data_IF_909330870938
#
_entry.id   IF_909330870938
#
_cell.length_a   1.000
_cell.length_b   1.000
_cell.length_c   1.000
_cell.angle_alpha   90.00
_cell.angle_beta   90.00
_cell.angle_gamma   90.00
#
_symmetry.space_group_name_H-M   'P 1'
#
loop_
_entity.id
_entity.type
_entity.pdbx_description
1 polymer ?
#
# COMPACT_ATOMS: atom_id res chain seq x y z
N UNK A 1 -14.09 7.02 -10.50
CA UNK A 1 -12.75 7.08 -9.57
C UNK A 1 -12.66 6.36 -8.24
N UNK A 2 -13.76 6.30 -7.80
CA UNK A 2 -13.42 5.86 -6.15
C UNK A 2 -12.74 3.87 -6.36
N UNK A 3 -13.23 3.43 -7.05
CA UNK A 3 -12.95 2.11 -7.42
C UNK A 3 -11.50 1.70 -7.95
N UNK A 4 -11.02 2.90 -8.64
CA UNK A 4 -9.08 2.97 -9.02
C UNK A 4 -8.67 3.46 -7.85
N UNK A 5 -8.73 4.78 -7.00
CA UNK A 5 -8.36 4.97 -5.81
C UNK A 5 -8.46 3.57 -4.47
N UNK A 6 -9.25 3.01 -4.27
CA UNK A 6 -9.26 1.42 -3.56
C UNK A 6 -8.60 0.66 -4.29
N UNK A 7 -8.29 0.28 -5.47
CA UNK A 7 -7.85 -0.75 -6.32
C UNK A 7 -6.17 -0.09 -5.77
N UNK A 8 -5.52 1.00 -6.00
CA UNK A 8 -4.23 2.08 -5.79
C UNK A 8 -4.21 1.30 -4.05
N UNK A 9 -5.10 1.40 -3.08
CA UNK A 9 -4.97 1.25 -1.79
C UNK A 9 -4.87 0.11 -1.28
N UNK A 10 -5.50 -0.83 -2.17
CA UNK A 10 -5.18 -2.30 -1.86
C UNK A 10 -3.98 -3.01 -2.14
N UNK A 11 -3.75 -2.31 -3.60
CA UNK A 11 -2.30 -2.46 -4.22
C UNK A 11 -0.98 -2.35 -3.26
N UNK A 12 -1.10 -0.70 -2.72
CA UNK A 12 -0.42 -0.16 -1.87
C UNK A 12 0.01 -0.99 -0.83
N UNK A 13 -1.05 -1.57 -0.22
CA UNK A 13 -1.09 -2.31 1.26
C UNK A 13 -0.30 -3.99 1.44
N UNK A 14 -0.41 -3.95 -0.13
CA UNK A 14 0.33 -5.70 -0.02
C UNK A 14 1.81 -5.87 -0.37
N UNK A 15 1.78 -4.82 -1.55
CA UNK A 15 3.26 -4.20 -2.12
C UNK A 15 3.92 -3.52 -0.56
N UNK A 16 3.58 -2.55 0.11
CA UNK A 16 4.51 -2.28 1.45
C UNK A 16 4.27 -3.47 2.54
N UNK A 17 3.02 -4.12 2.50
CA UNK A 17 3.17 -5.37 3.98
C UNK A 17 4.35 -6.33 3.31
N UNK A 18 4.67 -6.98 1.82
CA UNK A 18 5.83 -7.62 1.53
C UNK A 18 7.27 -6.91 1.73
N UNK A 19 7.49 -5.69 1.12
CA UNK A 19 8.40 -4.90 1.48
C UNK A 19 9.09 -5.11 2.72
N UNK A 20 8.16 -4.28 3.93
CA UNK A 20 8.14 -4.50 4.82
C UNK A 20 8.98 -5.84 5.69
N UNK A 21 8.03 -7.02 5.34
CA UNK A 21 7.84 -8.07 5.88
C UNK A 21 10.01 -8.39 5.44
N UNK A 22 9.86 -8.26 4.40
CA UNK A 22 11.39 -8.50 3.75
C UNK A 22 12.61 -7.94 4.71
N UNK A 23 12.38 -6.35 4.70
CA UNK A 23 13.49 -5.97 5.39
C UNK A 23 13.11 -5.44 6.55
N UNK A 24 12.33 -5.73 7.34
CA UNK A 24 12.01 -5.50 8.70
C UNK A 24 11.29 -6.37 8.88
N UNK A 25 11.21 -7.76 9.01
CA UNK A 25 10.97 -8.43 9.27
C UNK A 25 10.72 -9.15 11.11
N UNK A 26 9.80 -9.07 11.35
CA UNK A 26 9.48 -8.97 13.05
C UNK A 26 9.52 -10.05 13.55
N UNK A 27 10.54 -10.07 14.70
CA UNK A 27 10.97 -11.50 15.22
C UNK A 27 10.67 -11.53 16.79
N UNK A 28 9.71 -12.28 17.03
CA UNK A 28 8.66 -12.42 18.10
C UNK A 28 9.83 -12.93 19.07
N UNK A 29 10.89 -13.99 18.63
CA UNK A 29 11.66 -14.40 19.82
C UNK A 29 12.77 -13.77 19.73
N UNK A 30 13.30 -13.26 21.49
CA UNK A 30 14.23 -12.43 21.36
C UNK A 30 15.70 -12.51 21.52
N UNK A 31 15.86 -13.86 21.06
CA UNK A 31 17.32 -14.48 21.73
C UNK A 31 18.07 -14.83 20.29
N UNK A 32 17.67 -15.10 19.01
CA UNK A 32 18.15 -15.25 18.17
C UNK A 32 18.32 -14.49 16.93
N UNK A 33 19.24 -13.08 16.47
CA UNK A 33 19.29 -12.65 15.02
C UNK A 33 18.84 -12.88 14.00
N UNK A 34 20.06 -14.68 14.31
CA UNK A 34 19.94 -15.64 12.70
C UNK A 34 18.07 -15.67 12.79
N UNK A 35 17.74 -16.38 13.43
CA UNK A 35 16.32 -16.61 12.99
C UNK A 35 15.89 -15.49 12.89
N UNK A 36 15.78 -13.96 12.67
CA UNK A 36 14.85 -12.77 12.45
C UNK A 36 14.70 -12.78 10.87
N UNK A 37 15.76 -13.07 10.22
CA UNK A 37 15.46 -13.24 8.64
C UNK A 37 15.06 -14.55 8.00
N UNK A 38 14.65 -15.72 8.80
CA UNK A 38 14.38 -16.94 8.71
C UNK A 38 13.07 -16.48 7.52
N UNK A 39 12.40 -17.70 6.88
CA UNK A 39 11.52 -17.70 5.86
C UNK A 39 10.34 -17.23 6.81
N UNK A 40 10.22 -17.80 8.14
CA UNK A 40 8.95 -17.93 9.19
C UNK A 40 9.02 -17.03 9.25
N UNK A 41 9.86 -15.76 10.18
CA UNK A 41 9.79 -14.60 10.72
C UNK A 41 9.30 -13.16 9.23
N UNK A 42 9.27 -13.88 8.27
CA UNK A 42 8.92 -12.77 7.07
C UNK A 42 7.97 -13.11 6.84
N UNK A 43 7.16 -14.27 6.81
CA UNK A 43 5.61 -15.11 6.47
C UNK A 43 4.89 -14.54 7.55
N UNK A 44 5.36 -14.41 8.99
CA UNK A 44 4.48 -14.00 9.93
C UNK A 44 4.33 -12.26 9.97
N UNK A 45 5.41 -11.44 9.53
CA UNK A 45 5.60 -10.34 9.10
C UNK A 45 4.72 -9.60 8.38
N UNK A 46 4.55 -10.33 7.18
CA UNK A 46 3.68 -10.16 6.05
C UNK A 46 2.15 -10.06 6.22
N UNK A 47 1.60 -11.02 6.87
CA UNK A 47 0.29 -11.37 7.86
C UNK A 47 0.23 -10.13 8.35
N UNK A 48 0.94 -10.06 9.58
CA UNK A 48 1.07 -8.76 10.13
C UNK A 48 0.74 -7.12 9.86
N UNK A 49 1.81 -7.18 8.97
CA UNK A 49 1.90 -5.92 8.30
C UNK A 49 0.59 -5.83 7.22
N UNK A 50 0.55 -6.80 6.55
CA UNK A 50 -1.40 -6.80 5.87
C UNK A 50 -2.28 -6.37 6.94
N UNK A 51 -2.34 -6.77 8.02
CA UNK A 51 -3.75 -6.44 8.80
C UNK A 51 -3.44 -4.99 9.01
N UNK A 52 -2.64 -4.29 9.40
CA UNK A 52 -1.80 -3.28 9.81
C UNK A 52 -2.27 -2.00 8.80
N UNK A 53 -1.48 -2.38 8.02
CA UNK A 53 -0.93 -1.66 6.33
C UNK A 53 -2.40 -1.16 5.87
N UNK A 54 -3.19 -2.49 5.57
CA UNK A 54 -4.29 -2.14 4.70
C UNK A 54 -5.28 -1.26 5.78
N UNK A 55 -5.24 -1.47 6.72
CA UNK A 55 -6.11 -0.64 7.43
C UNK A 55 -6.05 0.40 7.44
N UNK A 56 -4.07 1.08 7.87
CA UNK A 56 -4.17 2.30 7.69
C UNK A 56 -4.31 2.74 6.44
N UNK A 57 -4.10 2.18 5.37
CA UNK A 57 -4.20 2.79 4.20
C UNK A 57 -5.62 3.44 3.63
N UNK A 58 -6.47 2.44 3.99
CA UNK A 58 -8.12 2.76 3.78
C UNK A 58 -8.50 3.41 4.57
N UNK A 59 -8.30 2.99 5.98
CA UNK A 59 -8.59 4.36 7.11
C UNK A 59 -8.22 6.06 6.75
N UNK A 60 -7.06 5.99 6.43
CA UNK A 60 -6.12 7.26 5.95
C UNK A 60 -5.61 7.26 4.51
N UNK A 61 -4.76 6.72 3.94
CA UNK A 61 -4.58 6.68 2.75
C UNK A 61 -5.59 6.93 1.73
N UNK A 62 -6.81 6.17 1.24
CA UNK A 62 -7.93 6.17 0.67
C UNK A 62 -8.56 8.12 0.98
N UNK A 63 -8.87 8.70 2.14
CA UNK A 63 -9.52 9.97 2.26
C UNK A 63 -8.26 10.90 1.90
N UNK A 64 -7.01 11.01 2.01
CA UNK A 64 -6.22 11.35 1.92
C UNK A 64 -5.88 11.62 0.25
N UNK A 65 -6.15 9.87 -0.60
CA UNK A 65 -6.05 10.81 -1.99
C UNK A 65 -7.40 11.22 -3.01
N UNK A 66 -8.81 11.06 -1.96
CA UNK A 66 -9.18 11.77 -2.29
C UNK A 66 -9.61 13.04 -2.11
N UNK A 67 -8.76 13.54 -1.05
CA UNK A 67 -9.02 15.07 -0.69
C UNK A 67 -7.69 15.52 -1.72
N UNK A 68 -6.50 14.75 -1.60
CA UNK A 68 -5.55 15.36 -3.37
C UNK A 68 -6.29 15.40 -4.33
N UNK A 69 -6.68 14.39 -5.08
CA UNK A 69 -7.69 14.67 -6.04
C UNK A 69 -8.30 15.34 -6.04
N UNK A 70 -9.26 15.94 -5.17
CA UNK A 70 -10.03 17.38 -5.12
C UNK A 70 -9.14 18.20 -5.12
N UNK A 71 -7.94 18.84 -4.73
CA UNK A 71 -7.32 19.94 -4.45
C UNK A 71 -6.50 20.47 -5.99
N UNK A 72 -6.09 18.88 -6.58
CA UNK A 72 -5.44 19.01 -7.96
C UNK A 72 -5.96 18.77 -8.94
N UNK A 73 -7.68 18.77 -8.74
CA UNK A 73 -8.62 18.67 -9.94
C UNK A 73 -8.36 19.79 -11.04
N UNK A 74 -7.94 21.09 -10.64
CA UNK A 74 -7.75 21.92 -11.70
C UNK A 74 -6.58 22.20 -12.04
N UNK A 75 -5.69 21.55 -11.67
CA UNK A 75 -4.26 21.38 -12.03
C UNK A 75 -4.10 20.12 -13.24
N UNK A 76 -3.17 20.56 -14.75
CA UNK A 76 -3.08 20.25 -15.50
C UNK A 76 -1.58 19.73 -16.23
N UNK A 77 -1.71 18.13 -16.88
CA UNK A 77 -0.18 18.18 -17.12
C UNK A 77 0.96 17.96 -16.07
N UNK A 78 2.03 17.84 -16.23
CA UNK A 78 3.31 17.96 -15.38
C UNK A 78 3.02 18.29 -13.99
N UNK A 79 2.02 19.48 -13.55
CA UNK A 79 2.09 20.27 -12.53
C UNK A 79 0.82 19.31 -11.33
N UNK A 80 0.06 19.21 -12.24
CA UNK A 80 -0.68 18.19 -11.33
C UNK A 80 -0.13 16.58 -10.89
N UNK A 81 0.64 16.18 -11.42
CA UNK A 81 1.30 14.77 -11.08
C UNK A 81 2.29 15.83 -10.05
N UNK A 82 3.23 16.12 -10.04
CA UNK A 82 4.07 16.61 -8.78
C UNK A 82 3.24 17.85 -7.90
N UNK A 83 2.15 18.01 -8.23
CA UNK A 83 1.50 18.71 -7.27
C UNK A 83 0.53 17.58 -5.98
N UNK A 84 0.52 16.50 -7.03
CA UNK A 84 -0.05 14.90 -6.32
C UNK A 84 0.46 14.64 -5.39
N UNK A 85 2.00 14.10 -5.79
CA UNK A 85 2.99 13.27 -5.42
C UNK A 85 3.01 14.59 -3.88
N UNK A 86 3.49 15.26 -4.18
CA UNK A 86 3.71 16.54 -2.85
C UNK A 86 2.58 16.74 -1.65
N UNK A 87 1.60 16.55 -2.60
CA UNK A 87 0.11 16.83 -1.07
C UNK A 87 0.08 15.48 -0.55
N UNK A 88 0.43 14.13 -1.18
CA UNK A 88 0.47 12.95 -0.31
C UNK A 88 1.43 12.55 0.47
N UNK A 89 2.81 13.34 0.23
CA UNK A 89 3.47 13.39 1.39
C UNK A 89 3.05 13.90 1.97
N UNK A 90 2.97 15.37 1.59
CA UNK A 90 2.51 16.08 2.60
C UNK A 90 1.41 16.27 3.78
N UNK A 91 0.46 15.14 3.63
CA UNK A 91 -0.96 15.18 4.00
C UNK A 91 -0.62 13.65 5.11
N UNK A 92 0.47 12.97 4.89
CA UNK A 92 0.94 11.88 5.17
C UNK A 92 1.48 11.85 6.18
N UNK A 93 1.94 12.87 6.74
CA UNK A 93 3.54 12.89 7.71
C UNK A 93 2.16 12.80 9.17
N UNK A 94 1.30 13.26 9.00
CA UNK A 94 0.40 13.41 9.92
C UNK A 94 -0.01 11.71 10.53
N UNK A 95 -0.12 10.93 9.57
CA UNK A 95 -0.28 9.39 10.07
C UNK A 95 0.88 8.59 10.24
N UNK A 96 2.07 9.12 9.71
CA UNK A 96 3.50 8.76 9.81
C UNK A 96 3.47 8.97 11.36
N UNK A 97 3.53 10.09 12.15
CA UNK A 97 3.30 10.49 13.75
C UNK A 97 2.68 9.72 14.35
N UNK A 98 1.40 9.24 14.04
CA UNK A 98 0.53 9.11 14.60
C UNK A 98 0.21 7.31 14.72
N UNK A 99 0.46 6.79 13.54
CA UNK A 99 0.81 5.57 13.57
C UNK A 99 1.49 4.84 13.50
N UNK A 100 2.93 5.47 13.02
CA UNK A 100 4.48 4.60 13.08
C UNK A 100 4.88 3.99 11.93
N UNK A 101 3.60 4.07 10.86
CA UNK A 101 3.30 2.73 10.31
C UNK A 101 3.28 3.40 8.75
N UNK A 102 3.56 4.66 8.46
CA UNK A 102 3.67 5.50 7.22
C UNK A 102 4.64 6.21 6.79
N UNK A 103 5.70 5.72 6.88
CA UNK A 103 7.25 5.93 5.70
C UNK A 103 6.91 7.14 4.69
N UNK A 104 7.28 8.34 4.08
CA UNK A 104 7.23 8.43 2.89
C UNK A 104 7.32 8.08 1.96
N UNK A 105 8.18 6.91 2.05
CA UNK A 105 8.60 5.37 0.95
C UNK A 105 7.00 5.05 0.56
N UNK A 106 6.34 4.97 1.61
CA UNK A 106 4.96 4.20 1.23
C UNK A 106 3.96 4.98 0.49
N UNK A 107 4.16 6.59 0.86
CA UNK A 107 3.31 7.87 0.31
C UNK A 107 3.69 7.78 -1.01
N UNK A 108 5.35 7.27 -1.67
CA UNK A 108 5.67 7.67 -2.58
C UNK A 108 5.41 6.40 -3.89
N UNK A 109 5.49 4.85 -2.89
CA UNK A 109 4.51 3.99 -3.84
C UNK A 109 2.79 4.30 -3.95
N UNK A 110 2.31 4.67 -2.96
CA UNK A 110 1.13 5.03 -3.29
C UNK A 110 0.47 5.67 -4.37
N UNK A 111 1.32 7.17 -3.63
CA UNK A 111 1.27 8.00 -5.47
C UNK A 111 1.30 7.60 -6.71
N UNK A 112 2.71 6.86 -6.75
CA UNK A 112 3.06 6.15 -7.82
C UNK A 112 2.04 5.72 -8.43
N UNK A 113 1.78 4.48 -7.66
CA UNK A 113 0.42 3.04 -8.09
C UNK A 113 -0.83 3.46 -8.31
N UNK A 114 -0.87 4.66 -7.57
CA UNK A 114 -2.07 5.86 -7.97
C UNK A 114 -2.23 6.28 -9.18
N UNK A 115 -0.97 6.80 -9.89
CA UNK A 115 -0.80 7.41 -11.14
C UNK A 115 -0.86 6.34 -12.12
N UNK A 116 -0.06 5.52 -11.86
CA UNK A 116 -0.04 4.25 -13.40
C UNK A 116 -1.79 4.15 -13.32
N UNK A 117 -2.16 3.70 -12.41
CA UNK A 117 -3.69 3.22 -12.64
C UNK A 117 -4.93 4.00 -12.94
N UNK A 118 -4.80 5.36 -12.47
CA UNK A 118 -5.70 6.42 -13.17
C UNK A 118 -5.43 6.47 -14.41
N UNK A 119 -4.28 6.03 -14.92
CA UNK A 119 -3.92 6.09 -16.80
C UNK A 119 -4.06 4.95 -17.31
N UNK A 120 -4.60 3.93 -16.76
CA UNK A 120 -5.25 2.39 -17.43
C UNK A 120 -6.71 2.87 -17.20
N UNK A 121 -7.15 2.38 -18.33
CA UNK A 121 -8.80 2.20 -18.79
C UNK A 121 -9.02 0.75 -17.94
N UNK A 122 -9.96 0.87 -17.00
CA UNK A 122 -10.39 -0.68 -16.36
C UNK A 122 -12.12 -0.24 -17.21
N UNK A 123 -12.22 -1.28 -17.83
CA UNK A 123 -13.76 -1.65 -18.13
C UNK A 123 -14.55 -2.59 -17.08
N UNK A 124 -15.89 -1.78 -16.96
CA UNK A 124 -16.55 -2.59 -15.76
C UNK A 124 -16.38 -3.88 -14.94
N UNK A 125 -15.89 -4.94 -15.91
CA UNK A 125 -15.73 -6.36 -14.93
C UNK A 125 -14.41 -6.66 -14.69
N UNK A 126 -13.09 -5.92 -15.34
CA UNK A 126 -11.75 -6.09 -14.96
C UNK A 126 -10.95 -5.33 -13.68
N UNK A 127 -12.38 -4.34 -13.17
CA UNK A 127 -12.51 -4.57 -11.36
C UNK A 127 -11.93 -5.91 -10.62
N UNK A 128 -13.37 -6.10 -10.98
CA UNK A 128 -13.31 -7.68 -10.09
C UNK A 128 -12.15 -8.53 -9.93
N UNK A 129 -12.13 -8.86 -11.74
CA UNK A 129 -10.68 -9.25 -11.64
C UNK A 129 -9.45 -8.75 -11.40
N UNK A 130 -9.22 -7.66 -11.61
CA UNK A 130 -8.11 -6.96 -10.68
C UNK A 130 -7.57 -7.50 -9.04
N UNK A 131 -9.01 -7.06 -9.02
CA UNK A 131 -9.16 -7.31 -7.35
C UNK A 131 -8.96 -8.87 -6.64
N UNK A 132 -9.45 -9.69 -7.78
CA UNK A 132 -9.45 -11.26 -7.30
C UNK A 132 -8.44 -11.76 -7.61
N UNK A 133 -7.47 -10.95 -8.37
CA UNK A 133 -6.19 -11.30 -8.84
C UNK A 133 -5.26 -11.15 -8.21
N UNK A 134 -5.11 -10.12 -7.11
CA UNK A 134 -4.22 -9.36 -6.27
C UNK A 134 -4.51 -9.68 -4.92
N UNK A 135 -6.15 -10.43 -4.61
CA UNK A 135 -6.46 -10.74 -3.41
C UNK A 135 -6.01 -12.71 -3.41
N UNK A 136 -6.45 -13.31 -4.67
CA UNK A 136 -5.80 -14.81 -4.91
C UNK A 136 -4.40 -14.81 -4.43
N UNK A 137 -3.60 -13.40 -5.23
CA UNK A 137 -2.21 -13.66 -5.29
C UNK A 137 -1.63 -13.50 -3.99
N UNK A 138 -2.15 -12.45 -3.03
CA UNK A 138 -1.99 -12.45 -1.90
C UNK A 138 -2.66 -13.59 -0.86
N UNK A 139 -3.80 -14.57 -1.05
CA UNK A 139 -3.75 -15.60 -0.84
C UNK A 139 -2.36 -16.65 -0.71
N UNK A 140 -2.40 -17.10 -2.62
CA UNK A 140 -1.88 -17.72 -2.88
C UNK A 140 -0.25 -17.66 -2.69
N UNK A 141 0.14 -16.53 -2.11
CA UNK A 141 1.28 -15.91 -0.89
C UNK A 141 1.46 -16.58 0.27
N UNK A 142 0.04 -16.26 0.84
CA UNK A 142 -0.20 -17.26 2.39
C UNK A 142 0.08 -18.75 2.05
N UNK A 143 -0.50 -19.32 0.61
CA UNK A 143 -0.70 -20.65 0.93
C UNK A 143 0.63 -21.31 -0.19
N UNK A 144 1.22 -20.95 -1.24
CA UNK A 144 2.38 -21.12 -1.48
C UNK A 144 3.41 -21.34 -0.56
N UNK A 145 3.50 -20.80 0.18
CA UNK A 145 4.42 -20.96 1.54
C UNK A 145 3.87 -21.33 2.95
N UNK A 146 2.87 -22.17 2.89
CA UNK A 146 2.03 -22.30 4.08
C UNK A 146 1.15 -23.91 3.60
N UNK A 147 2.44 -24.77 3.24
CA UNK A 147 2.66 -26.49 3.25
C UNK A 147 4.20 -26.50 3.39
#
# INVERSE_FOLDING_TARGET
MLKKKVLAAVVCGLMSSILLSVMFPLNFSEHDQVSKYSWESMRTSFFIYTMYFHGAILIYGLPVSLLVGWIVKRLHGFLKDIASFLLHVALSIPAMVYFYIFPPIIAGIFSITESLLLRVRIRGSEWIWSYAVFSITAILWGLLWGL
#
